data_IF_834415781110
#
_entry.id   IF_834415781110
#
_cell.length_a   1.000
_cell.length_b   1.000
_cell.length_c   1.000
_cell.angle_alpha   90.00
_cell.angle_beta   90.00
_cell.angle_gamma   90.00
#
_symmetry.space_group_name_H-M   'P 1'
#
loop_
_entity.id
_entity.type
_entity.pdbx_description
1 polymer ?
#
# COMPACT_ATOMS: atom_id res chain seq x y z
N UNK A 1 -5.40 16.44 -8.28
CA UNK A 1 -4.92 15.55 -7.29
C UNK A 1 -5.99 15.97 -6.58
N UNK A 2 -6.20 15.02 -5.27
CA UNK A 2 -6.56 14.88 -3.90
C UNK A 2 -5.95 14.44 -2.82
N UNK A 3 -5.79 14.94 -1.84
CA UNK A 3 -5.41 14.06 -0.85
C UNK A 3 -6.00 13.78 0.31
N UNK A 4 -6.56 12.78 0.54
CA UNK A 4 -7.77 12.60 1.38
C UNK A 4 -7.20 12.17 3.26
N UNK A 5 -8.03 12.67 3.92
CA UNK A 5 -7.73 12.44 4.94
C UNK A 5 -7.52 10.64 5.67
N UNK A 6 -6.50 10.93 6.44
CA UNK A 6 -5.71 9.27 7.11
C UNK A 6 -5.89 9.66 8.43
N UNK A 7 -5.93 8.04 8.93
CA UNK A 7 -5.63 8.08 10.68
C UNK A 7 -4.42 8.79 11.10
N UNK A 8 -4.56 9.03 12.03
CA UNK A 8 -3.32 9.51 13.48
C UNK A 8 -2.68 8.97 13.24
N UNK A 9 -1.32 8.50 12.93
CA UNK A 9 -0.45 7.52 13.26
C UNK A 9 0.47 7.72 14.76
N UNK A 10 1.34 6.84 14.95
CA UNK A 10 2.34 7.47 15.90
C UNK A 10 3.16 8.29 15.74
N UNK A 11 3.77 9.02 15.87
CA UNK A 11 5.11 10.02 15.20
C UNK A 11 6.33 9.63 14.26
N UNK A 12 6.49 8.07 14.81
CA UNK A 12 7.51 7.36 13.70
C UNK A 12 6.89 7.15 12.71
N UNK A 13 5.90 7.26 12.30
CA UNK A 13 5.12 6.67 10.76
C UNK A 13 4.66 8.15 10.50
N UNK A 14 4.33 8.49 8.68
CA UNK A 14 3.75 9.26 7.68
C UNK A 14 2.80 8.90 7.24
N UNK A 15 2.00 8.82 6.81
CA UNK A 15 1.27 8.53 5.75
C UNK A 15 0.35 9.46 4.80
N UNK A 16 0.25 9.20 3.51
CA UNK A 16 -0.15 9.83 2.71
C UNK A 16 -1.40 8.98 2.03
N UNK A 17 -2.32 9.04 1.46
CA UNK A 17 -2.97 8.94 0.66
C UNK A 17 -3.66 10.01 -0.20
N UNK A 18 -3.76 9.42 -1.87
CA UNK A 18 -3.48 10.48 -2.69
C UNK A 18 -4.12 10.08 -3.85
N UNK A 19 -5.66 11.02 -4.71
CA UNK A 19 -6.20 10.32 -5.67
C UNK A 19 -6.23 11.14 -6.54
N UNK A 20 -6.09 10.59 -7.79
CA UNK A 20 -6.88 11.30 -8.98
C UNK A 20 -8.31 10.73 -9.83
N UNK A 21 -9.43 11.64 -9.97
CA UNK A 21 -10.10 11.41 -10.10
C UNK A 21 -10.44 10.94 -12.13
N UNK A 22 -11.15 10.66 -12.91
CA UNK A 22 -11.95 10.29 -13.64
C UNK A 22 -9.91 9.84 -14.53
N UNK A 23 -9.36 8.67 -13.57
CA UNK A 23 -8.49 8.25 -14.02
C UNK A 23 -8.30 8.11 -15.27
N UNK A 24 -8.98 6.99 -16.25
CA UNK A 24 -9.50 6.50 -17.44
C UNK A 24 -9.28 7.95 -18.26
N UNK A 25 -9.71 9.20 -18.31
CA UNK A 25 -8.97 10.07 -19.09
C UNK A 25 -8.36 11.52 -18.88
N UNK A 26 -7.57 11.04 -17.72
CA UNK A 26 -6.47 11.85 -17.46
C UNK A 26 -5.16 11.40 -17.92
N UNK A 27 -4.73 12.72 -18.84
CA UNK A 27 -3.17 12.50 -19.11
C UNK A 27 -1.89 12.96 -18.54
N UNK A 28 -1.41 12.58 -18.16
CA UNK A 28 -0.32 12.96 -17.59
C UNK A 28 1.02 12.96 -18.48
N UNK A 29 2.24 13.54 -18.72
CA UNK A 29 3.40 13.30 -19.34
C UNK A 29 4.07 12.09 -18.40
N UNK A 30 4.20 10.70 -19.49
CA UNK A 30 5.33 9.71 -19.03
C UNK A 30 6.60 10.19 -18.70
N UNK A 31 6.95 11.36 -19.20
CA UNK A 31 8.53 11.39 -19.02
C UNK A 31 8.59 12.06 -17.52
N UNK A 32 7.81 12.61 -16.56
CA UNK A 32 7.77 13.00 -15.40
C UNK A 32 8.26 11.72 -14.68
N UNK A 33 7.92 10.26 -15.29
CA UNK A 33 8.26 9.30 -13.96
C UNK A 33 9.98 8.98 -14.19
N UNK A 34 10.48 9.18 -15.41
CA UNK A 34 11.98 9.09 -15.31
C UNK A 34 12.86 9.77 -14.55
N UNK A 35 12.25 10.74 -13.68
CA UNK A 35 12.90 11.39 -12.60
C UNK A 35 12.62 10.54 -11.49
N UNK A 36 11.54 9.95 -11.01
CA UNK A 36 11.55 9.55 -9.92
C UNK A 36 11.03 7.93 -9.55
N UNK A 37 11.72 7.29 -10.78
CA UNK A 37 11.23 5.88 -10.90
C UNK A 37 12.68 5.56 -12.23
N UNK A 38 13.84 5.37 -12.44
CA UNK A 38 14.91 6.29 -13.10
C UNK A 38 15.12 4.89 -13.78
N UNK A 39 14.99 3.42 -13.39
CA UNK A 39 14.80 2.04 -13.69
C UNK A 39 13.38 1.96 -14.51
N UNK A 40 12.63 2.39 -14.40
CA UNK A 40 11.26 2.03 -14.99
C UNK A 40 11.48 2.73 -16.80
N UNK A 41 10.98 1.28 -17.51
CA UNK A 41 10.53 1.48 -19.27
C UNK A 41 10.05 2.69 -19.03
N UNK A 42 9.19 3.78 -19.43
CA UNK A 42 8.42 4.57 -19.64
C UNK A 42 7.74 4.30 -20.07
N UNK A 43 8.49 4.37 -21.50
CA UNK A 43 8.18 4.21 -22.74
C UNK A 43 6.63 2.88 -23.26
N UNK A 44 6.68 2.12 -22.51
CA UNK A 44 5.61 0.73 -22.92
C UNK A 44 4.69 0.90 -21.65
N UNK A 45 4.98 1.79 -20.77
CA UNK A 45 3.56 2.22 -19.83
C UNK A 45 2.30 2.58 -20.63
N UNK A 46 1.11 1.63 -20.02
CA UNK A 46 -0.04 1.52 -20.77
C UNK A 46 -0.73 3.51 -19.43
N UNK A 47 -1.17 3.79 -20.47
CA UNK A 47 -1.93 4.91 -19.97
C UNK A 47 -2.18 5.33 -18.61
N UNK A 48 -3.38 3.96 -18.45
CA UNK A 48 -3.38 3.64 -16.79
C UNK A 48 -2.39 3.96 -15.83
N UNK A 49 -1.71 2.75 -16.32
CA UNK A 49 -0.04 2.65 -15.39
C UNK A 49 0.57 4.67 -15.34
N UNK A 50 0.71 5.16 -16.37
CA UNK A 50 1.30 6.10 -16.09
C UNK A 50 0.61 6.85 -14.72
N UNK A 51 -1.03 6.92 -14.76
CA UNK A 51 -2.01 7.83 -13.77
C UNK A 51 -1.48 7.10 -12.31
N UNK A 52 -1.33 6.01 -12.67
CA UNK A 52 -1.04 5.47 -11.19
C UNK A 52 0.12 5.99 -10.79
N UNK A 53 1.62 5.88 -11.07
CA UNK A 53 2.92 6.54 -10.77
C UNK A 53 2.41 7.53 -10.53
N UNK A 54 1.94 8.48 -11.46
CA UNK A 54 1.69 9.92 -11.10
C UNK A 54 0.93 9.96 -9.45
N UNK A 55 -0.03 9.22 -8.93
CA UNK A 55 -0.61 9.13 -7.98
C UNK A 55 0.57 8.84 -6.91
N UNK A 56 0.99 7.95 -6.88
CA UNK A 56 2.88 7.66 -5.86
C UNK A 56 3.56 9.07 -6.16
N UNK A 57 3.88 9.51 -7.17
CA UNK A 57 4.31 10.67 -7.01
C UNK A 57 3.77 11.59 -6.18
N UNK A 58 2.65 11.79 -6.69
CA UNK A 58 2.21 13.00 -5.91
C UNK A 58 2.35 12.77 -4.01
N UNK A 59 1.49 11.60 -3.76
CA UNK A 59 1.36 11.13 -2.67
C UNK A 59 3.58 11.30 -1.66
N UNK A 60 4.45 10.83 -2.83
CA UNK A 60 5.34 10.94 -2.75
C UNK A 60 6.10 11.98 -2.00
N UNK A 61 5.57 13.04 -2.68
CA UNK A 61 5.82 14.51 -2.77
C UNK A 61 5.54 14.86 -1.30
N UNK A 62 4.08 15.00 -1.17
CA UNK A 62 3.78 15.67 -0.13
C UNK A 62 3.54 14.87 1.13
N UNK A 63 4.08 14.16 1.43
CA UNK A 63 4.87 13.07 2.27
C UNK A 63 6.18 13.60 3.05
N UNK A 64 7.03 13.82 1.48
CA UNK A 64 8.26 14.78 1.88
C UNK A 64 8.23 16.21 1.75
N UNK A 65 7.27 16.81 1.72
CA UNK A 65 6.98 18.12 1.23
C UNK A 65 8.40 18.72 0.22
N UNK A 66 9.12 17.73 -0.73
CA UNK A 66 10.23 17.94 -1.66
C UNK A 66 9.68 17.16 -3.12
N UNK A 67 10.58 17.94 -4.30
CA UNK A 67 10.34 16.86 -5.46
C UNK A 67 11.50 16.22 -5.82
N UNK A 68 12.66 16.17 -4.79
CA UNK A 68 13.79 15.76 -4.93
C UNK A 68 14.00 14.28 -4.35
N UNK A 69 13.75 13.38 -5.30
CA UNK A 69 13.53 11.79 -4.60
C UNK A 69 13.60 11.30 -5.77
N UNK A 70 13.66 10.14 -5.58
CA UNK A 70 13.44 8.95 -6.24
C UNK A 70 13.58 7.50 -5.86
N UNK A 71 12.81 6.40 -6.26
CA UNK A 71 12.92 4.93 -6.16
C UNK A 71 13.70 4.40 -6.77
N UNK A 72 14.40 3.25 -5.91
CA UNK A 72 14.67 2.10 -6.97
C UNK A 72 13.86 0.90 -6.05
N UNK A 73 14.03 -0.12 -6.61
CA UNK A 73 13.60 -1.36 -6.20
C UNK A 73 15.00 -2.47 -5.57
N UNK A 74 14.85 -2.99 -4.37
CA UNK A 74 15.69 -4.02 -3.84
C UNK A 74 15.71 -5.63 -4.71
N UNK A 75 16.63 -6.22 -4.61
CA UNK A 75 16.07 -7.61 -5.25
C UNK A 75 15.30 -8.22 -5.09
N UNK A 76 14.23 -8.49 -4.02
CA UNK A 76 12.73 -8.68 -3.47
C UNK A 76 12.01 -7.89 -4.26
N UNK A 77 11.62 -6.84 -4.97
CA UNK A 77 11.38 -5.87 -5.92
C UNK A 77 10.59 -4.66 -4.44
N UNK A 78 11.49 -4.48 -3.13
CA UNK A 78 11.19 -3.75 -2.31
C UNK A 78 11.48 -2.24 -2.26
N UNK A 79 10.44 -1.04 -2.66
CA UNK A 79 10.78 0.10 -2.75
C UNK A 79 12.06 0.65 -1.75
N UNK A 80 13.06 1.03 -2.67
CA UNK A 80 14.09 1.85 -1.58
C UNK A 80 13.79 3.53 -1.85
N UNK A 81 13.85 4.15 -0.76
CA UNK A 81 14.01 5.51 -1.22
C UNK A 81 15.26 6.66 -1.24
N UNK A 82 15.31 7.23 -2.12
CA UNK A 82 16.37 7.83 -2.26
C UNK A 82 15.92 9.41 -2.15
N UNK A 83 16.83 10.26 -1.09
CA UNK A 83 16.30 11.70 -0.95
C UNK A 83 17.63 12.29 -1.24
N UNK A 84 17.55 13.46 -2.22
CA UNK A 84 18.81 13.91 -2.91
C UNK A 84 19.97 13.59 -3.21
N UNK A 85 19.67 12.41 -3.67
CA UNK A 85 20.79 11.43 -4.39
C UNK A 85 21.39 10.54 -3.20
N UNK A 86 21.02 10.58 -1.71
CA UNK A 86 21.56 9.70 -0.36
C UNK A 86 20.37 8.87 -0.53
N UNK A 87 20.66 7.78 -0.03
CA UNK A 87 19.32 6.61 0.16
C UNK A 87 19.22 7.16 1.64
N UNK A 88 17.48 7.41 1.80
CA UNK A 88 17.04 7.68 2.81
C UNK A 88 16.76 6.40 4.20
N UNK A 89 17.48 6.84 4.97
CA UNK A 89 17.28 6.02 6.45
C UNK A 89 15.50 5.58 6.73
N UNK A 90 14.71 6.15 6.07
CA UNK A 90 13.16 6.07 6.31
C UNK A 90 12.81 4.15 5.54
N UNK A 91 11.90 3.43 6.16
CA UNK A 91 11.31 2.78 5.52
C UNK A 91 10.18 3.03 4.72
N UNK A 92 10.04 2.23 3.55
CA UNK A 92 8.74 3.03 2.67
C UNK A 92 7.91 1.65 2.50
N UNK A 93 6.55 1.92 2.54
CA UNK A 93 5.71 1.06 1.60
C UNK A 93 4.68 1.77 0.60
N UNK A 94 4.62 1.56 -0.25
CA UNK A 94 3.90 1.89 -1.54
C UNK A 94 2.69 0.69 -2.26
N UNK A 95 1.32 1.24 -1.95
CA UNK A 95 -0.10 0.55 -2.72
C UNK A 95 -0.56 1.68 -3.14
N UNK A 96 -1.46 1.13 -4.61
CA UNK A 96 -1.91 1.56 -5.32
C UNK A 96 -2.84 0.85 -6.00
N UNK A 97 -4.35 1.42 -6.56
CA UNK A 97 -5.23 1.02 -7.15
C UNK A 97 -5.98 1.37 -8.32
N UNK A 98 -6.12 0.79 -9.15
CA UNK A 98 -7.39 1.74 -9.83
C UNK A 98 -9.11 1.12 -9.19
N UNK A 99 -9.98 2.04 -8.52
CA UNK A 99 -11.32 1.62 -8.73
C UNK A 99 -12.20 1.35 -9.76
N UNK A 100 -13.14 0.87 -9.68
CA UNK A 100 -14.59 0.68 -10.40
C UNK A 100 -15.12 2.12 -11.23
N UNK A 101 -14.87 2.83 -9.39
CA UNK A 101 -15.39 4.36 -9.92
C UNK A 101 -15.19 5.31 -10.88
N UNK A 102 -13.52 4.65 -11.32
CA UNK A 102 -13.10 5.79 -12.58
C UNK A 102 -11.99 6.40 -11.61
N UNK A 103 -11.41 6.06 -10.28
CA UNK A 103 -10.15 6.53 -9.90
C UNK A 103 -8.99 6.36 -9.46
N UNK A 104 -8.17 6.59 -9.40
CA UNK A 104 -6.62 5.83 -8.93
C UNK A 104 -6.20 6.41 -7.55
N UNK A 105 -5.86 5.57 -7.11
CA UNK A 105 -5.26 6.08 -5.78
C UNK A 105 -3.84 5.23 -5.57
N UNK A 106 -3.31 6.17 -4.21
CA UNK A 106 -1.80 5.60 -3.81
C UNK A 106 -2.04 6.07 -2.43
N UNK A 107 -2.03 4.99 -1.47
CA UNK A 107 -0.82 5.08 -0.21
C UNK A 107 0.65 4.80 -0.44
N UNK A 108 1.24 6.01 0.52
CA UNK A 108 2.72 6.01 0.78
C UNK A 108 2.69 6.22 2.36
N UNK A 109 3.27 5.09 3.03
CA UNK A 109 3.67 4.81 4.60
C UNK A 109 5.23 5.02 4.22
N UNK A 110 6.01 6.06 5.39
CA UNK A 110 7.07 6.49 5.74
C UNK A 110 7.32 6.51 6.81
N UNK A 111 8.13 5.39 7.47
CA UNK A 111 8.51 4.99 8.60
C UNK A 111 9.56 5.20 9.14
N UNK A 112 10.64 6.13 10.35
CA UNK A 112 11.60 5.70 10.66
C UNK A 112 12.06 4.71 11.79
N UNK A 113 12.10 3.66 11.28
CA UNK A 113 12.08 2.48 12.68
C UNK A 113 12.68 1.07 11.65
N UNK A 114 13.44 0.22 12.60
CA UNK A 114 14.19 -0.55 12.09
C UNK A 114 13.84 -1.54 11.61
N UNK A 115 12.38 -2.08 11.80
CA UNK A 115 11.93 -3.04 10.91
C UNK A 115 11.16 -2.36 9.70
N UNK A 116 10.82 -3.49 8.74
CA UNK A 116 10.20 -2.89 7.87
C UNK A 116 8.60 -3.21 7.87
N UNK A 117 7.80 -1.74 7.00
CA UNK A 117 6.52 -2.02 7.03
C UNK A 117 5.73 -2.25 5.84
N UNK A 118 4.36 -2.10 5.70
CA UNK A 118 3.39 -2.92 4.83
C UNK A 118 2.40 -1.95 4.96
N UNK A 119 1.89 -0.87 3.48
CA UNK A 119 0.85 -0.54 3.58
C UNK A 119 -0.53 -1.44 2.49
N UNK A 120 -1.62 -1.75 2.64
CA UNK A 120 -2.24 -1.57 1.22
C UNK A 120 -3.58 -1.53 1.71
N UNK A 121 -3.87 -1.31 0.14
CA UNK A 121 -5.83 -0.32 -0.16
C UNK A 121 -6.18 -1.31 -0.85
N UNK A 122 -6.78 -2.20 -0.85
CA UNK A 122 -8.34 -3.27 -1.46
C UNK A 122 -9.79 -2.02 -1.59
N UNK A 123 -10.01 -2.34 -2.93
CA UNK A 123 -11.54 -1.90 -2.56
C UNK A 123 -12.48 -2.45 -1.96
N UNK A 124 -13.20 -1.70 -1.24
CA UNK A 124 -14.25 -1.98 -0.20
C UNK A 124 -15.02 -3.32 -0.65
N UNK A 125 -15.84 -3.17 -1.97
CA UNK A 125 -16.40 -3.73 -2.60
C UNK A 125 -15.76 -4.67 -3.80
N UNK A 126 -14.28 -5.16 -3.31
CA UNK A 126 -13.92 -5.69 -4.44
C UNK A 126 -14.85 -7.22 -4.44
N UNK A 127 -15.69 -8.03 -5.35
CA UNK A 127 -16.34 -9.21 -5.50
C UNK A 127 -15.17 -10.40 -6.18
N UNK A 128 -14.04 -9.72 -6.07
CA UNK A 128 -13.07 -11.29 -6.39
C UNK A 128 -12.60 -11.55 -5.57
N UNK A 129 -12.85 -10.95 -4.71
CA UNK A 129 -12.51 -11.51 -2.73
C UNK A 129 -12.99 -13.19 -2.91
N UNK A 130 -14.24 -13.27 -2.42
CA UNK A 130 -15.13 -14.28 -2.51
C UNK A 130 -14.23 -15.31 -3.48
N UNK A 131 -13.92 -15.15 -4.16
CA UNK A 131 -13.39 -16.29 -5.47
C UNK A 131 -11.65 -16.91 -5.10
N UNK A 132 -10.75 -15.97 -4.13
CA UNK A 132 -9.68 -16.18 -3.58
C UNK A 132 -9.55 -16.49 -2.31
N UNK A 133 -10.81 -16.10 -1.26
CA UNK A 133 -10.70 -16.17 -0.13
C UNK A 133 -10.35 -17.81 0.38
N UNK A 134 -10.50 -18.85 -0.21
CA UNK A 134 -10.40 -20.38 0.05
C UNK A 134 -9.14 -20.68 -0.18
N UNK A 135 -8.07 -19.68 -0.77
CA UNK A 135 -7.04 -19.81 -1.41
C UNK A 135 -5.99 -19.40 -0.29
N UNK A 136 -6.38 -17.95 -0.31
CA UNK A 136 -5.53 -17.17 0.70
C UNK A 136 -5.56 -16.66 2.59
N UNK A 137 -7.16 -17.42 2.90
CA UNK A 137 -7.41 -16.96 3.99
C UNK A 137 -8.08 -18.61 4.80
N UNK A 138 -7.97 -18.24 5.88
CA UNK A 138 -8.53 -19.46 7.12
C UNK A 138 -9.90 -19.76 7.19
N UNK A 139 -10.31 -20.43 7.23
CA UNK A 139 -12.05 -20.75 7.72
C UNK A 139 -12.68 -19.67 8.48
N UNK A 140 -12.00 -19.54 9.71
CA UNK A 140 -12.22 -18.58 10.94
C UNK A 140 -11.91 -17.14 10.24
N UNK A 141 -10.98 -16.93 9.53
CA UNK A 141 -11.22 -15.23 8.48
C UNK A 141 -12.36 -14.99 7.65
N UNK A 142 -12.73 -15.87 7.09
CA UNK A 142 -13.50 -16.49 6.29
C UNK A 142 -15.19 -16.20 6.78
N UNK A 143 -15.24 -16.45 7.92
CA UNK A 143 -16.59 -16.90 8.91
C UNK A 143 -16.62 -15.79 9.54
N UNK A 144 -15.61 -14.83 9.83
CA UNK A 144 -15.94 -14.30 10.86
C UNK A 144 -15.42 -12.66 10.53
N UNK A 145 -14.30 -12.40 9.40
CA UNK A 145 -13.81 -11.55 8.69
C UNK A 145 -14.19 -10.57 8.08
N UNK A 146 -14.34 -9.51 8.01
CA UNK A 146 -14.46 -8.52 6.48
C UNK A 146 -13.31 -9.11 5.19
N UNK A 147 -13.77 -9.88 4.35
CA UNK A 147 -12.69 -10.09 3.04
C UNK A 147 -11.89 -9.10 2.98
N UNK A 148 -12.20 -7.75 2.37
CA UNK A 148 -11.57 -6.56 2.30
C UNK A 148 -10.67 -6.64 3.22
N UNK A 149 -10.80 -6.03 4.54
CA UNK A 149 -9.63 -5.60 5.34
C UNK A 149 -8.90 -6.96 5.60
N UNK A 150 -9.30 -8.52 5.87
CA UNK A 150 -8.30 -9.50 5.69
C UNK A 150 -7.54 -9.45 4.61
N UNK A 151 -7.93 -9.32 3.68
CA UNK A 151 -6.97 -8.98 2.28
C UNK A 151 -5.85 -7.89 2.47
N UNK A 152 -6.30 -7.02 3.07
CA UNK A 152 -5.56 -5.62 3.11
C UNK A 152 -4.62 -5.70 3.89
N UNK A 153 -4.60 -6.69 4.99
CA UNK A 153 -3.57 -6.89 5.73
C UNK A 153 -2.62 -7.96 5.50
N UNK A 154 -3.39 -9.25 4.73
CA UNK A 154 -2.22 -10.10 3.89
C UNK A 154 -1.73 -9.54 3.16
N UNK A 155 -2.32 -8.32 2.70
CA UNK A 155 -1.26 -7.81 1.50
C UNK A 155 -0.13 -6.80 1.85
N UNK A 156 -0.59 -6.28 2.94
CA UNK A 156 0.41 -5.55 3.31
C UNK A 156 1.47 -6.04 4.45
N UNK A 157 1.15 -7.20 4.84
CA UNK A 157 2.12 -8.30 5.81
C UNK A 157 3.31 -8.60 4.62
N UNK A 158 2.71 -9.06 3.57
CA UNK A 158 3.51 -9.51 2.54
C UNK A 158 4.44 -8.24 2.16
N UNK A 159 3.70 -7.00 2.17
CA UNK A 159 5.07 -6.59 1.98
C UNK A 159 6.28 -5.58 2.99
N UNK A 160 5.68 -6.10 4.57
CA UNK A 160 6.37 -5.48 4.84
C UNK A 160 7.72 -7.17 5.30
N UNK A 161 7.03 -8.19 4.88
CA UNK A 161 8.25 -9.01 4.57
C UNK A 161 8.80 -9.74 3.62
N UNK A 162 8.35 -9.70 2.30
CA UNK A 162 8.68 -9.58 1.29
C UNK A 162 8.31 -11.55 0.79
N UNK A 163 8.77 -11.66 -0.51
CA UNK A 163 8.82 -13.08 -1.02
C UNK A 163 8.66 -13.90 -0.13
N UNK A 164 7.87 -15.26 -0.57
CA UNK A 164 8.15 -16.19 0.38
C UNK A 164 7.21 -16.71 1.86
N UNK A 165 6.51 -15.67 1.78
CA UNK A 165 5.25 -15.89 2.76
C UNK A 165 4.06 -16.74 1.89
N UNK A 166 3.79 -17.30 2.66
CA UNK A 166 2.33 -17.97 2.64
C UNK A 166 1.14 -17.12 3.28
N UNK A 167 0.46 -16.78 1.94
CA UNK A 167 -1.14 -16.09 2.78
C UNK A 167 -1.61 -16.89 3.69
N UNK A 168 -1.82 -17.52 3.73
CA UNK A 168 -3.30 -18.82 4.35
C UNK A 168 -2.55 -19.62 5.53
N UNK A 169 -1.23 -19.84 5.34
CA UNK A 169 -0.44 -20.38 6.09
C UNK A 169 0.54 -19.36 7.16
N UNK A 170 0.94 -18.95 6.42
CA UNK A 170 2.01 -17.76 7.28
C UNK A 170 1.29 -16.70 8.21
N UNK A 171 0.42 -16.44 8.15
CA UNK A 171 -0.38 -15.16 8.29
C UNK A 171 -1.71 -15.59 8.46
N UNK A 172 -2.26 -15.09 9.86
CA UNK A 172 -2.95 -15.48 10.79
C UNK A 172 -4.07 -14.45 11.20
N UNK A 173 -4.47 -13.44 10.32
CA UNK A 173 -5.72 -12.32 11.14
C UNK A 173 -6.43 -13.06 12.24
N UNK A 174 -6.24 -12.28 13.14
CA UNK A 174 -7.20 -12.81 14.30
C UNK A 174 -8.70 -12.08 14.21
N UNK A 175 -9.89 -12.63 14.08
CA UNK A 175 -10.82 -12.17 14.14
C UNK A 175 -11.96 -12.35 15.40
N UNK A 176 -13.32 -11.23 15.58
CA UNK A 176 -13.56 -10.27 14.74
C UNK A 176 -12.16 -9.00 14.70
N UNK A 177 -12.13 -8.10 13.54
CA UNK A 177 -11.64 -6.90 13.93
C UNK A 177 -12.37 -5.84 14.51
N UNK A 178 -11.97 -5.36 15.70
CA UNK A 178 -12.44 -4.21 16.72
C UNK A 178 -11.42 -2.67 16.75
N UNK A 179 -11.96 -2.10 16.59
CA UNK A 179 -11.61 -0.43 16.39
C UNK A 179 -10.74 -0.28 15.65
N UNK A 180 -10.59 -0.76 14.64
CA UNK A 180 -9.61 -0.25 13.51
C UNK A 180 -7.86 -1.20 13.59
N UNK A 181 -8.12 -1.96 14.68
CA UNK A 181 -6.72 -2.59 15.15
C UNK A 181 -6.98 -4.26 14.79
N UNK A 182 -6.10 -4.56 13.75
CA UNK A 182 -6.00 -6.14 14.22
C UNK A 182 -4.88 -6.75 14.39
N UNK A 183 -4.75 -7.73 15.50
CA UNK A 183 -3.93 -8.49 15.19
C UNK A 183 -3.66 -9.58 14.73
N UNK A 184 -2.07 -10.05 14.13
CA UNK A 184 -1.77 -10.42 13.13
C UNK A 184 -0.49 -11.16 13.66
N UNK A 185 -0.55 -12.88 13.61
CA UNK A 185 0.30 -13.43 14.05
C UNK A 185 1.14 -13.71 12.51
N UNK A 186 2.51 -13.94 12.41
CA UNK A 186 3.17 -14.17 11.42
C UNK A 186 4.19 -15.09 12.09
N UNK A 187 4.60 -16.25 11.50
CA UNK A 187 5.68 -17.04 11.94
C UNK A 187 5.54 -17.11 13.53
N UNK A 188 4.75 -16.84 14.11
CA UNK A 188 5.18 -17.48 15.58
C UNK A 188 5.37 -16.33 16.21
N UNK A 189 5.28 -14.65 15.40
CA UNK A 189 4.94 -13.13 16.08
C UNK A 189 3.49 -12.53 15.78
N UNK A 190 3.28 -12.35 17.12
CA UNK A 190 1.84 -11.44 16.59
C UNK A 190 2.40 -9.71 16.54
N UNK A 191 1.39 -8.75 15.74
CA UNK A 191 2.02 -7.83 15.77
C UNK A 191 0.30 -6.78 15.30
N UNK A 192 0.51 -5.79 15.96
CA UNK A 192 -0.82 -4.56 15.52
C UNK A 192 -0.81 -3.90 14.18
N UNK A 193 -2.01 -4.31 14.16
CA UNK A 193 -2.00 -3.98 12.29
C UNK A 193 -2.89 -2.80 12.60
N UNK A 194 -2.94 -1.87 11.51
CA UNK A 194 -4.12 -0.73 11.39
C UNK A 194 -4.88 -1.37 10.43
N UNK A 195 -6.50 -1.17 10.08
CA UNK A 195 -7.18 -1.34 8.90
C UNK A 195 -8.25 -0.20 9.40
N UNK A 196 -8.72 0.62 7.91
CA UNK A 196 -9.79 1.65 8.19
C UNK A 196 -10.10 1.80 6.75
N UNK A 197 -11.42 1.23 6.74
CA UNK A 197 -12.20 2.39 5.50
C UNK A 197 -12.00 3.57 5.01
N UNK A 198 -11.01 4.33 3.97
CA UNK A 198 -11.23 5.26 3.56
C UNK A 198 -11.99 5.48 1.81
N UNK A 199 -12.34 6.54 2.37
CA UNK A 199 -13.66 6.35 0.56
C UNK A 199 -14.19 5.12 0.47
N UNK A 200 -13.45 4.76 -0.24
CA UNK A 200 -14.54 3.43 -1.16
C UNK A 200 -12.87 2.13 -0.78
N UNK A 201 -12.50 2.73 -0.21
CA UNK A 201 -10.87 1.61 -0.13
C UNK A 201 -10.76 1.18 1.41
N UNK A 202 -10.81 -0.02 1.54
CA UNK A 202 -10.26 -0.73 2.88
C UNK A 202 -8.67 -0.44 3.23
N UNK A 203 -8.07 0.38 3.41
CA UNK A 203 -6.67 0.70 3.84
C UNK A 203 -5.99 0.12 5.01
N UNK A 204 -4.88 -0.83 4.49
CA UNK A 204 -4.56 -1.60 6.13
C UNK A 204 -2.87 -1.02 6.01
N UNK A 205 -2.22 -0.84 7.49
CA UNK A 205 -0.54 -1.25 7.47
C UNK A 205 -0.21 -1.38 8.72
N UNK A 206 1.26 -1.20 8.87
CA UNK A 206 1.60 -1.78 10.10
C UNK A 206 2.49 -2.39 9.80
N UNK A 207 3.85 -3.54 10.42
CA UNK A 207 3.24 -3.17 11.92
C UNK A 207 3.65 -2.28 12.63
N UNK A 208 3.07 -2.29 13.83
CA UNK A 208 3.06 -1.32 15.21
C UNK A 208 3.73 -1.54 16.33
#
# INVERSE_FOLDING_TARGET
>A
MEFLNCPILPDQFQLVLAKVPNSKITLYNPFVLSKHFPKRDVDSLSLWRVVEHHVVIGATTEILGHSNWYYEHDSGGRPVLFENGDQSDKRVSISHIQCPEGSSYAAVILAQVDHNIGVDIVYTDDDRLDRIATRTMSEDEIKNGRLPEIWAIKEAVFKAYGPGVDFKNDIVVKTPIENSKANVRFKDEEKNWMVQDVSCLTLALGPF
#
